data_IF_565462463045
#
_entry.id   IF_565462463045
#
_cell.length_a   1.000
_cell.length_b   1.000
_cell.length_c   1.000
_cell.angle_alpha   90.00
_cell.angle_beta   90.00
_cell.angle_gamma   90.00
#
_symmetry.space_group_name_H-M   'P 1'
#
loop_
_entity.id
_entity.type
_entity.pdbx_description
1 polymer ?
#
# COMPACT_ATOMS: atom_id res chain seq x y z
N UNK A 1 -33.85 -25.05 22.78
CA UNK A 1 -34.09 -24.27 21.73
C UNK A 1 -33.74 -23.01 21.96
N UNK A 2 -34.38 -21.89 22.33
CA UNK A 2 -34.14 -20.34 22.74
C UNK A 2 -32.90 -19.94 23.16
N UNK A 3 -31.76 -21.00 23.85
CA UNK A 3 -31.12 -20.36 24.49
C UNK A 3 -29.74 -20.90 23.86
N UNK A 4 -30.01 -21.84 22.61
CA UNK A 4 -28.71 -22.32 22.13
C UNK A 4 -28.79 -21.30 20.60
N UNK A 5 -29.61 -20.89 20.06
CA UNK A 5 -30.30 -19.74 18.58
C UNK A 5 -29.36 -18.19 19.49
N UNK A 6 -29.43 -17.93 20.35
CA UNK A 6 -28.65 -16.86 21.27
C UNK A 6 -27.14 -17.17 21.20
N UNK A 7 -26.77 -18.24 21.82
CA UNK A 7 -25.31 -18.32 21.77
C UNK A 7 -24.85 -18.25 20.42
N UNK A 8 -25.36 -19.07 19.02
CA UNK A 8 -24.56 -19.09 18.03
C UNK A 8 -24.94 -17.48 17.34
N UNK A 9 -25.99 -16.57 17.63
CA UNK A 9 -25.94 -15.41 18.04
C UNK A 9 -24.44 -14.77 17.87
N UNK A 10 -24.48 -14.57 18.96
CA UNK A 10 -22.89 -14.29 19.90
C UNK A 10 -21.61 -14.65 19.19
N UNK A 11 -21.99 -16.21 18.77
CA UNK A 11 -19.98 -16.68 18.16
C UNK A 11 -20.24 -16.17 16.67
N UNK A 12 -21.36 -15.86 15.95
CA UNK A 12 -21.67 -15.18 14.39
C UNK A 12 -20.87 -13.80 14.77
N UNK A 13 -20.93 -12.72 16.15
CA UNK A 13 -21.01 -11.75 16.15
C UNK A 13 -19.50 -11.16 16.58
N UNK A 14 -18.97 -12.55 17.48
CA UNK A 14 -17.24 -12.25 17.68
C UNK A 14 -16.12 -13.13 16.39
N UNK A 15 -17.39 -13.38 15.33
CA UNK A 15 -16.02 -14.02 14.19
C UNK A 15 -16.06 -12.90 13.35
N UNK A 16 -16.98 -11.78 13.34
CA UNK A 16 -16.52 -10.83 12.07
C UNK A 16 -15.47 -9.93 12.85
N UNK A 17 -14.87 -10.11 13.85
CA UNK A 17 -13.71 -9.46 14.11
C UNK A 17 -12.47 -10.09 13.68
N UNK A 18 -12.59 -11.14 13.72
CA UNK A 18 -11.66 -11.84 13.31
C UNK A 18 -10.92 -12.00 12.01
N UNK A 19 -11.83 -11.26 10.94
CA UNK A 19 -11.82 -10.70 9.49
C UNK A 19 -10.68 -9.93 8.90
N UNK A 20 -10.37 -9.27 10.59
CA UNK A 20 -9.22 -7.75 10.20
C UNK A 20 -7.53 -8.72 10.25
N UNK A 21 -6.73 -7.99 10.07
CA UNK A 21 -5.52 -8.35 10.05
C UNK A 21 -4.83 -6.79 9.98
N UNK A 22 -3.70 -6.70 10.97
CA UNK A 22 -3.33 -5.29 11.41
C UNK A 22 -2.04 -5.51 10.04
N UNK A 23 -1.58 -4.59 9.50
CA UNK A 23 -1.24 -3.85 8.48
C UNK A 23 -0.39 -2.59 8.96
N UNK A 24 1.36 -2.54 8.52
CA UNK A 24 1.99 -1.84 8.99
C UNK A 24 2.15 -0.76 7.35
N UNK A 25 1.80 0.76 7.48
CA UNK A 25 1.45 2.02 6.82
C UNK A 25 2.41 2.67 7.29
N UNK A 26 2.47 3.62 6.27
CA UNK A 26 2.99 5.06 6.15
C UNK A 26 2.06 6.22 6.23
N UNK A 27 2.10 7.09 7.62
CA UNK A 27 1.15 8.04 7.58
C UNK A 27 1.93 9.31 7.08
N UNK A 28 0.11 10.04 6.43
CA UNK A 28 0.91 11.36 5.32
C UNK A 28 1.83 11.98 6.04
N UNK A 29 1.66 12.39 7.16
CA UNK A 29 2.85 13.40 8.41
C UNK A 29 4.62 12.90 8.01
N UNK A 30 4.55 11.68 8.06
CA UNK A 30 5.59 10.97 7.85
C UNK A 30 6.05 10.81 6.32
N UNK A 31 5.37 10.76 5.42
CA UNK A 31 5.34 10.96 3.55
C UNK A 31 5.82 12.42 3.97
N UNK A 32 5.04 12.92 4.20
CA UNK A 32 5.16 14.96 4.12
C UNK A 32 6.14 15.65 4.60
N UNK A 33 6.91 14.99 5.66
CA UNK A 33 8.78 14.59 6.53
C UNK A 33 9.25 14.15 5.75
N UNK A 34 9.44 13.45 4.81
CA UNK A 34 10.98 12.45 4.32
C UNK A 34 10.89 13.11 2.89
N UNK A 35 9.48 14.02 2.21
CA UNK A 35 9.75 14.93 1.30
C UNK A 35 10.45 16.01 1.37
N UNK A 36 9.88 16.81 2.76
CA UNK A 36 10.77 18.19 2.98
C UNK A 36 11.94 18.01 3.00
N UNK A 37 12.39 16.50 3.92
CA UNK A 37 13.44 16.87 4.09
C UNK A 37 14.46 16.93 3.08
N UNK A 38 14.52 15.90 2.21
CA UNK A 38 14.53 15.63 0.49
C UNK A 38 15.15 17.00 -0.22
N UNK A 39 13.67 17.52 0.15
CA UNK A 39 13.28 19.03 -0.76
C UNK A 39 14.52 19.64 -0.04
N UNK A 40 14.66 19.94 1.25
CA UNK A 40 15.50 20.96 2.21
C UNK A 40 17.06 20.26 1.90
N UNK A 41 17.41 19.64 1.37
CA UNK A 41 18.76 18.88 1.14
C UNK A 41 19.28 18.82 -0.20
N UNK A 42 18.13 19.26 -1.02
CA UNK A 42 18.52 19.60 -2.68
C UNK A 42 18.74 21.61 -2.56
N UNK A 43 17.54 21.97 -2.07
CA UNK A 43 17.87 23.15 -1.92
C UNK A 43 19.45 23.77 -0.98
N UNK A 44 19.54 23.00 0.14
CA UNK A 44 21.38 23.30 0.47
C UNK A 44 22.60 23.14 -0.48
N UNK A 45 22.26 22.40 -1.79
CA UNK A 45 22.94 21.97 -2.86
C UNK A 45 22.39 23.01 -3.91
N UNK A 46 21.74 24.28 -3.85
CA UNK A 46 21.63 25.58 -5.00
C UNK A 46 19.91 25.13 -5.64
N UNK A 47 19.56 23.67 -5.47
CA UNK A 47 18.78 22.86 -6.77
C UNK A 47 16.80 23.83 -5.92
N UNK A 48 16.36 24.67 -6.48
CA UNK A 48 15.22 24.58 -6.01
C UNK A 48 14.20 24.16 -6.90
N UNK A 49 12.87 24.05 -5.99
CA UNK A 49 11.56 23.49 -6.66
C UNK A 49 11.64 23.82 -7.62
N UNK A 50 11.04 23.43 -8.56
CA UNK A 50 10.60 23.67 -10.09
C UNK A 50 9.59 23.87 -10.22
N UNK A 51 8.62 22.38 -10.13
CA UNK A 51 7.61 21.51 -10.86
C UNK A 51 6.98 20.59 -9.80
N UNK A 52 6.15 20.14 -9.85
CA UNK A 52 5.62 19.06 -9.31
C UNK A 52 4.49 18.72 -10.11
N UNK A 53 4.12 17.74 -9.99
CA UNK A 53 2.74 16.67 -11.27
C UNK A 53 2.55 15.51 -10.28
N UNK A 54 1.37 15.24 -10.79
CA UNK A 54 0.73 14.50 -9.30
C UNK A 54 -0.34 13.47 -10.90
N UNK A 55 -0.04 12.07 -10.85
CA UNK A 55 -1.13 11.25 -11.91
C UNK A 55 -1.37 10.11 -11.17
N UNK A 56 -2.63 9.97 -11.35
CA UNK A 56 -2.94 8.68 -10.73
C UNK A 56 -3.11 7.80 -11.95
N UNK A 57 -2.47 6.59 -11.33
CA UNK A 57 -2.31 5.64 -12.89
C UNK A 57 -2.80 4.02 -12.18
N UNK A 58 -3.36 3.30 -13.20
CA UNK A 58 -3.87 2.19 -12.93
C UNK A 58 -3.06 0.50 -13.94
N UNK A 59 -2.79 -0.37 -12.26
CA UNK A 59 -1.92 -1.19 -12.66
C UNK A 59 -2.63 -2.54 -12.53
N UNK A 60 -2.71 -3.59 -13.56
CA UNK A 60 -3.34 -4.66 -13.31
C UNK A 60 -2.38 -5.56 -12.41
N UNK A 61 -3.08 -6.56 -11.50
CA UNK A 61 -2.95 -7.37 -10.79
C UNK A 61 -3.47 -9.00 -10.79
N UNK A 62 -2.62 -9.71 -10.86
CA UNK A 62 -3.33 -10.71 -10.76
C UNK A 62 -3.51 -11.27 -9.97
N UNK A 63 -4.46 -11.37 -9.35
CA UNK A 63 -5.35 -11.91 -7.83
C UNK A 63 -5.79 -13.53 -8.14
N UNK A 64 -5.89 -14.02 -9.42
CA UNK A 64 -5.67 -15.62 -9.16
C UNK A 64 -5.17 -16.16 -10.20
N UNK A 65 -5.54 -17.43 -10.80
CA UNK A 65 -5.77 -18.57 -11.80
C UNK A 65 -7.38 -18.67 -11.79
N UNK A 66 -7.42 -19.53 -12.64
CA UNK A 66 -8.92 -19.97 -13.51
C UNK A 66 -9.05 -20.67 -14.49
N UNK A 67 -9.17 -21.68 -14.25
CA UNK A 67 -9.82 -23.02 -15.65
C UNK A 67 -10.67 -23.07 -15.97
N UNK A 68 -11.57 -22.91 -17.06
CA UNK A 68 -12.53 -23.27 -17.98
C UNK A 68 -12.29 -24.34 -18.82
N UNK A 69 -13.48 -25.20 -18.99
CA UNK A 69 -13.60 -26.06 -20.27
C UNK A 69 -13.45 -25.82 -21.61
N UNK A 70 -14.16 -24.17 -21.49
CA UNK A 70 -14.39 -23.53 -22.95
C UNK A 70 -12.94 -22.82 -23.29
N UNK A 71 -12.10 -22.27 -22.12
CA UNK A 71 -11.48 -21.48 -22.40
C UNK A 71 -9.84 -21.22 -22.05
N UNK A 72 -9.69 -22.62 -21.22
CA UNK A 72 -8.63 -22.95 -21.02
C UNK A 72 -8.19 -22.40 -19.51
N UNK A 73 -6.76 -22.33 -19.03
CA UNK A 73 -6.30 -21.38 -18.05
C UNK A 73 -6.26 -19.76 -17.97
N UNK A 74 -6.64 -19.45 -17.30
CA UNK A 74 -6.64 -17.52 -17.46
C UNK A 74 -6.30 -17.06 -16.49
N UNK A 75 -6.00 -15.96 -16.07
CA UNK A 75 -5.56 -14.91 -15.02
C UNK A 75 -7.01 -14.40 -14.17
N UNK A 76 -7.20 -14.55 -13.77
CA UNK A 76 -8.19 -13.10 -13.16
C UNK A 76 -7.53 -11.99 -12.92
N UNK A 77 -7.57 -11.38 -13.21
CA UNK A 77 -7.23 -9.57 -13.04
C UNK A 77 -7.98 -8.56 -12.12
N UNK A 78 -7.28 -8.15 -10.99
CA UNK A 78 -7.70 -7.05 -10.43
C UNK A 78 -6.74 -5.49 -11.09
N UNK A 79 -7.48 -4.28 -10.79
CA UNK A 79 -6.82 -3.03 -10.76
C UNK A 79 -6.67 -2.57 -9.53
N UNK A 80 -5.30 -2.46 -9.57
CA UNK A 80 -5.35 -1.47 -8.60
C UNK A 80 -4.60 0.11 -8.50
N UNK A 81 -4.97 0.74 -8.19
CA UNK A 81 -4.82 2.47 -8.49
C UNK A 81 -3.82 3.18 -7.32
N UNK A 82 -2.82 3.47 -7.70
CA UNK A 82 -1.46 3.81 -7.68
C UNK A 82 -1.48 5.32 -7.79
N UNK A 83 -0.91 6.91 -7.28
CA UNK A 83 -0.85 8.16 -7.62
C UNK A 83 1.01 7.94 -7.51
N UNK A 84 1.25 8.85 -8.57
CA UNK A 84 2.36 8.97 -9.24
C UNK A 84 2.63 10.63 -9.36
N UNK A 85 4.02 10.73 -8.00
CA UNK A 85 4.23 12.32 -7.53
C UNK A 85 6.11 12.71 -8.27
N UNK A 86 5.74 13.23 -9.50
CA UNK A 86 7.23 13.90 -9.80
C UNK A 86 7.36 15.04 -9.52
N UNK A 87 8.92 15.52 -8.42
CA UNK A 87 9.68 16.60 -8.44
C UNK A 87 10.55 16.85 -8.82
N UNK A 88 9.81 18.16 -9.77
CA UNK A 88 11.40 18.80 -10.27
C UNK A 88 12.18 19.79 -9.89
N UNK A 89 13.46 20.03 -9.53
CA UNK A 89 14.04 21.07 -9.01
C UNK A 89 15.30 20.94 -10.20
N UNK A 90 15.82 23.10 -10.40
CA UNK A 90 16.93 23.49 -10.86
C UNK A 90 17.51 23.97 -10.30
N UNK A 91 18.67 24.66 -10.51
CA UNK A 91 19.43 25.34 -10.23
C UNK A 91 20.01 26.88 -10.92
N UNK A 92 20.66 27.75 -10.87
CA UNK A 92 21.12 29.02 -11.87
C UNK A 92 21.53 29.01 -13.00
N UNK A 93 21.91 27.25 -13.16
CA UNK A 93 22.98 27.30 -14.36
C UNK A 93 21.85 26.45 -15.39
N UNK A 94 20.51 25.91 -15.01
CA UNK A 94 19.66 25.72 -15.57
C UNK A 94 20.24 23.42 -15.60
N UNK A 95 20.41 23.33 -14.90
CA UNK A 95 20.66 22.25 -14.27
C UNK A 95 19.77 21.49 -13.33
N UNK A 96 18.92 20.20 -13.67
CA UNK A 96 17.83 19.60 -13.08
C UNK A 96 18.22 18.03 -12.29
N UNK A 97 17.35 17.98 -11.10
CA UNK A 97 16.78 17.11 -10.40
C UNK A 97 15.70 16.43 -10.70
N UNK A 98 15.34 15.39 -11.19
CA UNK A 98 13.65 14.69 -10.69
C UNK A 98 14.17 13.65 -9.99
N UNK A 99 12.80 13.38 -9.27
CA UNK A 99 12.64 12.15 -8.90
C UNK A 99 11.05 11.90 -8.41
N UNK A 100 10.73 10.29 -8.71
CA UNK A 100 9.39 10.47 -8.71
C UNK A 100 8.91 9.03 -7.42
N UNK A 101 8.02 9.81 -7.05
CA UNK A 101 7.36 9.07 -6.12
C UNK A 101 6.49 8.40 -6.19
N UNK A 102 5.79 6.67 -6.06
CA UNK A 102 4.94 6.21 -6.27
C UNK A 102 4.17 5.84 -4.83
N UNK A 103 2.84 6.20 -4.64
CA UNK A 103 2.11 5.61 -3.41
C UNK A 103 0.87 5.02 -3.90
N UNK A 104 0.29 4.43 -2.41
CA UNK A 104 -0.89 4.00 -2.57
C UNK A 104 -1.85 4.34 -1.37
N UNK A 105 -2.41 5.26 -1.51
CA UNK A 105 -3.65 5.67 -0.34
C UNK A 105 -4.24 4.66 0.07
N UNK A 106 -4.55 4.63 1.08
CA UNK A 106 -6.08 3.69 1.89
C UNK A 106 -6.59 4.60 2.65
N UNK A 107 -8.11 4.72 2.98
CA UNK A 107 -8.63 5.37 4.34
C UNK A 107 -9.26 4.32 5.20
N UNK A 108 -8.58 4.61 6.14
CA UNK A 108 -9.19 3.59 6.97
C UNK A 108 -9.88 4.05 8.29
N UNK A 109 -11.32 3.09 7.91
CA UNK A 109 -12.81 3.67 8.64
C UNK A 109 -12.57 3.74 10.21
N UNK A 110 -11.48 2.74 10.61
CA UNK A 110 -11.49 2.66 12.17
C UNK A 110 -10.86 4.21 13.04
N UNK A 111 -9.92 4.56 12.00
CA UNK A 111 -8.91 5.26 12.37
C UNK A 111 -9.76 7.38 11.96
N UNK A 112 -10.59 7.08 10.85
CA UNK A 112 -10.51 7.88 10.12
C UNK A 112 -9.91 9.00 9.55
N UNK A 113 -8.41 8.34 8.83
CA UNK A 113 -7.61 8.68 8.77
C UNK A 113 -7.12 8.16 7.01
N UNK A 114 -6.23 9.27 6.41
CA UNK A 114 -5.68 8.21 5.14
C UNK A 114 -4.46 7.97 5.59
N UNK A 115 -4.32 6.60 4.97
CA UNK A 115 -2.53 6.64 4.99
C UNK A 115 -2.31 5.68 3.66
N UNK A 116 -0.46 5.99 3.65
CA UNK A 116 0.09 4.72 2.43
C UNK A 116 0.65 4.04 2.72
N UNK A 117 -0.18 2.40 1.70
CA UNK A 117 -0.03 1.53 1.97
C UNK A 117 1.17 0.77 1.20
N UNK A 118 1.99 1.39 0.31
CA UNK A 118 3.10 1.72 -0.54
C UNK A 118 3.33 2.68 -0.80
N UNK A 119 4.89 2.99 -0.24
CA UNK A 119 5.38 4.34 -0.66
C UNK A 119 6.79 3.67 -1.66
N UNK A 120 6.98 3.97 -2.86
CA UNK A 120 8.37 4.11 -3.18
C UNK A 120 8.87 4.98 -4.20
N UNK A 121 10.38 5.00 -4.01
CA UNK A 121 10.70 6.01 -5.02
C UNK A 121 11.06 5.13 -6.40
N UNK A 122 10.39 5.41 -7.31
CA UNK A 122 10.54 4.92 -8.41
C UNK A 122 11.64 5.16 -9.67
N UNK A 123 11.58 6.40 -9.35
CA UNK A 123 12.32 7.15 -10.78
C UNK A 123 13.68 8.36 -10.21
N UNK A 124 14.69 8.40 -10.45
CA UNK A 124 15.42 9.05 -10.06
C UNK A 124 16.30 9.94 -11.17
N UNK A 125 16.79 10.97 -11.89
CA UNK A 125 17.16 11.50 -12.81
C UNK A 125 17.96 12.98 -12.39
N UNK A 126 19.21 13.09 -13.37
CA UNK A 126 19.57 14.47 -13.23
C UNK A 126 20.05 14.65 -14.76
N UNK A 127 20.33 16.16 -15.02
CA UNK A 127 20.55 16.56 -16.35
C UNK A 127 22.41 16.46 -16.55
N UNK A 128 22.78 16.25 -15.02
CA UNK A 128 24.11 16.18 -15.22
C UNK A 128 24.72 15.00 -14.86
N UNK A 129 25.76 14.16 -15.06
CA UNK A 129 25.89 12.89 -14.89
C UNK A 129 26.62 13.30 -13.64
N UNK A 130 27.50 14.13 -13.53
CA UNK A 130 28.31 14.36 -12.34
C UNK A 130 27.20 14.34 -11.12
N UNK A 131 26.25 14.95 -10.78
CA UNK A 131 24.92 15.13 -9.68
C UNK A 131 24.80 13.55 -9.58
N UNK A 132 24.70 12.78 -10.19
CA UNK A 132 23.84 11.14 -10.72
C UNK A 132 24.38 11.24 -9.09
N UNK A 133 25.47 10.56 -9.18
CA UNK A 133 26.01 9.70 -7.74
C UNK A 133 25.65 10.34 -6.19
N UNK A 134 25.53 11.78 -6.29
CA UNK A 134 25.16 13.03 -5.27
C UNK A 134 23.68 12.49 -4.69
N UNK A 135 22.81 12.58 -6.11
CA UNK A 135 21.54 12.67 -5.83
C UNK A 135 21.01 11.65 -5.66
N UNK A 136 21.19 10.74 -7.09
CA UNK A 136 20.42 9.45 -7.42
C UNK A 136 20.81 8.14 -7.54
N UNK A 137 21.81 8.27 -7.49
CA UNK A 137 22.62 6.72 -6.96
C UNK A 137 22.40 5.96 -5.34
N UNK A 138 22.95 4.79 -5.54
CA UNK A 138 22.46 4.12 -4.42
C UNK A 138 22.40 4.76 -2.74
N UNK A 139 23.72 5.59 -2.77
CA UNK A 139 24.00 6.14 -1.57
C UNK A 139 23.50 8.03 -1.64
N UNK A 140 22.46 7.68 -2.46
CA UNK A 140 22.53 9.38 -2.73
C UNK A 140 21.30 10.07 -1.61
N UNK A 141 21.43 11.13 -1.21
CA UNK A 141 20.53 11.89 -0.46
C UNK A 141 19.23 11.65 -0.63
N UNK A 142 18.36 11.57 -1.94
CA UNK A 142 17.35 11.50 -2.27
C UNK A 142 17.26 9.70 -1.77
N UNK A 143 17.55 8.89 -1.99
CA UNK A 143 17.45 7.29 -1.58
C UNK A 143 17.61 6.76 -0.10
N UNK A 144 18.31 7.55 0.47
CA UNK A 144 18.45 7.41 1.92
C UNK A 144 17.41 7.98 2.39
N UNK A 145 16.50 9.27 2.36
CA UNK A 145 15.37 9.49 2.55
C UNK A 145 14.06 9.21 2.10
N UNK A 146 14.35 8.98 1.25
CA UNK A 146 12.73 8.69 0.55
C UNK A 146 12.56 6.82 0.59
N UNK A 147 14.13 6.24 0.05
CA UNK A 147 14.14 4.77 -0.23
C UNK A 147 13.97 3.66 0.53
N UNK A 148 14.15 4.21 2.28
CA UNK A 148 13.60 3.44 3.24
C UNK A 148 13.07 4.41 3.88
N UNK A 149 11.89 4.60 3.70
CA UNK A 149 10.46 5.48 4.29
C UNK A 149 10.31 4.28 5.51
N UNK A 150 10.17 4.95 6.69
CA UNK A 150 9.48 4.10 7.71
C UNK A 150 8.06 3.87 7.43
N UNK A 151 7.35 2.31 7.98
CA UNK A 151 5.90 2.53 8.30
C UNK A 151 6.11 3.09 9.45
N UNK A 152 5.05 3.75 9.97
CA UNK A 152 4.83 4.52 11.69
C UNK A 152 3.73 3.96 12.10
N UNK A 153 2.79 3.76 10.56
CA UNK A 153 1.44 3.08 11.34
C UNK A 153 0.86 2.17 11.20
N UNK A 154 0.06 1.22 12.48
CA UNK A 154 -0.09 0.17 12.47
C UNK A 154 -2.23 0.51 11.65
N UNK A 155 -2.51 -0.33 10.95
CA UNK A 155 -3.62 -0.16 10.58
C UNK A 155 -4.78 -1.25 10.51
N UNK A 156 -5.84 -1.60 10.46
CA UNK A 156 -6.62 -2.74 10.58
C UNK A 156 -7.01 -2.71 9.13
N UNK A 157 -6.51 -3.86 8.20
CA UNK A 157 -7.37 -4.25 7.52
C UNK A 157 -8.32 -5.41 7.18
N UNK A 158 -9.69 -5.78 6.45
CA UNK A 158 -9.99 -6.86 5.89
C UNK A 158 -9.06 -8.03 5.28
N UNK A 159 -8.87 -9.08 6.14
CA UNK A 159 -8.18 -10.61 5.76
C UNK A 159 -8.74 -11.10 5.13
N UNK A 160 -9.26 -11.40 3.70
CA UNK A 160 -9.76 -12.77 3.27
C UNK A 160 -9.54 -13.88 3.34
N UNK A 161 -8.38 -14.40 3.66
CA UNK A 161 -7.56 -15.66 4.07
C UNK A 161 -8.02 -16.10 5.72
N UNK A 162 -8.12 -15.44 6.14
CA UNK A 162 -8.50 -15.26 7.68
C UNK A 162 -10.28 -15.66 8.06
N UNK A 163 -10.73 -14.97 6.88
CA UNK A 163 -12.21 -14.79 6.63
C UNK A 163 -12.66 -16.56 5.93
N UNK A 164 -12.08 -16.79 5.44
CA UNK A 164 -12.13 -18.25 4.67
C UNK A 164 -12.31 -19.14 5.39
N UNK A 165 -10.97 -18.94 6.06
CA UNK A 165 -10.92 -19.79 7.47
C UNK A 165 -11.85 -19.99 8.64
N UNK A 166 -12.28 -19.15 9.22
CA UNK A 166 -13.11 -18.57 9.94
C UNK A 166 -14.52 -19.46 9.42
N UNK A 167 -15.04 -18.78 8.54
CA UNK A 167 -16.22 -19.36 6.97
C UNK A 167 -16.20 -21.03 7.61
N UNK A 168 -15.56 -21.50 7.15
CA UNK A 168 -15.08 -22.78 6.81
C UNK A 168 -15.32 -23.72 7.87
N UNK A 169 -14.44 -23.76 8.99
CA UNK A 169 -14.04 -23.57 10.65
C UNK A 169 -15.68 -23.98 10.91
N UNK A 170 -16.66 -22.78 10.71
CA UNK A 170 -18.21 -22.70 11.31
C UNK A 170 -19.17 -23.41 10.32
N UNK A 171 -18.36 -23.67 9.15
CA UNK A 171 -19.16 -25.15 8.12
C UNK A 171 -19.27 -26.18 8.39
N UNK A 172 -18.30 -26.86 8.89
CA UNK A 172 -17.51 -28.08 9.61
C UNK A 172 -18.18 -28.10 10.86
N UNK A 173 -18.36 -27.44 11.73
CA UNK A 173 -18.41 -27.46 13.32
C UNK A 173 -20.33 -27.44 13.37
N UNK A 174 -21.62 -26.93 12.04
CA UNK A 174 -22.45 -26.92 11.46
C UNK A 174 -23.11 -28.22 11.02
N UNK A 175 -22.27 -28.47 10.03
CA UNK A 175 -22.63 -30.01 9.42
C UNK A 175 -22.19 -31.13 10.23
N UNK A 176 -21.16 -31.31 10.55
CA UNK A 176 -21.09 -32.64 11.12
C UNK A 176 -21.75 -33.35 12.41
N UNK A 177 -22.16 -31.97 13.18
CA UNK A 177 -23.14 -32.76 14.14
C UNK A 177 -24.60 -33.34 13.42
N UNK A 178 -24.94 -33.26 12.25
CA UNK A 178 -26.39 -33.24 11.26
C UNK A 178 -25.80 -34.40 10.37
N UNK A 179 -24.39 -35.11 10.04
CA UNK A 179 -24.24 -36.20 9.75
C UNK A 179 -24.11 -37.52 10.54
N UNK A 180 -23.92 -37.46 12.04
CA UNK A 180 -24.20 -37.93 12.87
C UNK A 180 -25.60 -37.78 13.99
N UNK A 181 -26.63 -37.91 13.05
CA UNK A 181 -27.98 -37.86 13.71
C UNK A 181 -29.05 -38.20 12.70
N UNK A 182 -28.28 -38.52 11.81
CA UNK A 182 -29.14 -39.55 10.44
C UNK A 182 -28.70 -40.87 10.50
#
# INVERSE_FOLDING_TARGET
MKKIMLLFMVFVGIGFTGCTTKVLVTSVEKYDECINEAKADLQKHGYELSGMATETKNEPLVVGAYYSSKMGSSSILSNDFYDQEVYSFSNSNGDEVEFTMKYRGRYSKYTDTVCLVTVDLIGCKTSKVEDYDKFCGENSIIKQKLGNMEQDMKVSAYSPGKTSLLTTSILLATVLPFIFLL
#
